data_IF_709989893089
#
_entry.id   IF_709989893089
#
_cell.length_a   1.000
_cell.length_b   1.000
_cell.length_c   1.000
_cell.angle_alpha   90.00
_cell.angle_beta   90.00
_cell.angle_gamma   90.00
#
_symmetry.space_group_name_H-M   'P 1'
#
loop_
_entity.id
_entity.type
_entity.pdbx_description
1 polymer ?
#
# COMPACT_ATOMS: atom_id res chain seq x y z
N UNK A 1 -20.76 37.84 -47.21
CA UNK A 1 -21.38 37.36 -46.41
C UNK A 1 -20.81 36.17 -45.84
N UNK A 2 -19.68 35.80 -44.86
CA UNK A 2 -19.31 34.85 -44.07
C UNK A 2 -20.17 34.62 -43.19
N UNK A 3 -20.40 33.31 -43.47
CA UNK A 3 -21.33 32.39 -42.41
C UNK A 3 -20.67 32.01 -41.42
N UNK A 4 -20.11 32.52 -40.32
CA UNK A 4 -19.37 31.57 -39.15
C UNK A 4 -20.07 30.52 -38.85
N UNK A 5 -19.98 29.50 -39.27
CA UNK A 5 -19.96 28.14 -38.65
C UNK A 5 -19.52 27.64 -36.85
N UNK A 6 -20.15 27.93 -36.09
CA UNK A 6 -19.81 28.27 -35.08
C UNK A 6 -20.21 26.57 -34.56
N UNK A 7 -19.28 25.40 -34.84
CA UNK A 7 -18.97 24.84 -34.29
C UNK A 7 -19.53 24.31 -32.86
N UNK A 8 -20.53 24.53 -32.18
CA UNK A 8 -20.96 23.66 -30.88
C UNK A 8 -20.59 22.76 -30.31
N UNK A 9 -19.01 22.70 -29.74
CA UNK A 9 -18.62 22.10 -29.25
C UNK A 9 -19.66 21.42 -28.14
N UNK A 10 -20.34 19.96 -28.66
CA UNK A 10 -21.05 19.58 -27.59
C UNK A 10 -20.47 19.04 -26.61
N UNK A 11 -19.82 20.15 -25.06
CA UNK A 11 -19.46 19.74 -23.80
C UNK A 11 -20.48 18.83 -23.03
N UNK A 12 -20.51 17.43 -22.81
CA UNK A 12 -21.18 16.90 -22.04
C UNK A 12 -20.89 17.13 -20.49
N UNK A 13 -21.58 18.13 -20.10
CA UNK A 13 -21.52 18.44 -18.49
C UNK A 13 -22.26 17.11 -17.52
N UNK A 14 -20.57 16.63 -17.57
CA UNK A 14 -20.66 15.36 -16.08
C UNK A 14 -20.92 16.48 -14.92
N UNK A 15 -22.47 15.71 -14.49
CA UNK A 15 -22.37 15.97 -13.45
C UNK A 15 -21.93 15.06 -12.07
N UNK A 16 -21.28 15.57 -11.46
CA UNK A 16 -20.24 15.08 -10.18
C UNK A 16 -21.12 14.46 -9.34
N UNK A 17 -22.59 15.16 -9.11
CA UNK A 17 -23.73 14.73 -8.08
C UNK A 17 -24.15 13.80 -8.87
N UNK A 18 -24.57 13.42 -9.87
CA UNK A 18 -25.11 12.41 -10.51
C UNK A 18 -24.56 11.27 -10.82
N UNK A 19 -22.77 10.98 -11.61
CA UNK A 19 -21.89 9.74 -10.85
C UNK A 19 -21.51 9.88 -9.96
N UNK A 20 -22.21 10.55 -8.45
CA UNK A 20 -21.95 10.20 -6.83
C UNK A 20 -23.05 9.21 -6.93
N UNK A 21 -24.22 9.47 -7.28
CA UNK A 21 -25.46 9.34 -6.90
C UNK A 21 -25.33 7.94 -7.45
N UNK A 22 -25.04 7.63 -8.63
CA UNK A 22 -24.81 5.90 -9.26
C UNK A 22 -24.21 4.90 -9.11
N UNK A 23 -22.99 5.60 -8.62
CA UNK A 23 -21.56 4.99 -7.39
C UNK A 23 -23.02 4.52 -6.24
N UNK A 24 -23.58 5.61 -5.80
CA UNK A 24 -24.19 4.28 -4.01
C UNK A 24 -24.75 3.88 -4.52
N UNK A 25 -26.03 4.01 -5.74
CA UNK A 25 -26.85 2.88 -5.99
C UNK A 25 -26.28 2.00 -6.41
N UNK A 26 -25.36 1.72 -6.83
CA UNK A 26 -24.48 0.06 -7.74
C UNK A 26 -23.16 0.15 -6.51
N UNK A 27 -23.19 0.86 -5.59
CA UNK A 27 -22.41 -0.15 -3.97
C UNK A 27 -22.22 -1.63 -4.04
N UNK A 28 -23.94 -2.01 -3.69
CA UNK A 28 -23.65 -3.23 -3.97
C UNK A 28 -22.55 -4.06 -4.98
N UNK A 29 -23.00 -3.87 -6.40
CA UNK A 29 -21.96 -4.18 -7.24
C UNK A 29 -20.32 -3.75 -6.87
N UNK A 30 -20.12 -3.16 -6.58
CA UNK A 30 -18.74 -2.24 -6.07
C UNK A 30 -18.19 -3.40 -5.40
N UNK A 31 -19.06 -3.51 -4.21
CA UNK A 31 -18.48 -4.13 -3.06
C UNK A 31 -18.71 -5.77 -3.85
N UNK A 32 -19.01 -6.71 -3.87
CA UNK A 32 -19.02 -7.96 -4.66
C UNK A 32 -18.04 -7.83 -5.25
N UNK A 33 -17.49 -7.03 -6.04
CA UNK A 33 -16.42 -7.22 -6.83
C UNK A 33 -15.53 -6.62 -6.59
N UNK A 34 -15.35 -5.55 -5.69
CA UNK A 34 -13.83 -5.73 -4.62
C UNK A 34 -13.48 -6.93 -3.80
N UNK A 35 -14.72 -7.47 -3.42
CA UNK A 35 -14.59 -8.58 -2.10
C UNK A 35 -13.55 -9.48 -3.39
N UNK A 36 -14.51 -10.06 -4.34
CA UNK A 36 -14.27 -11.01 -5.53
C UNK A 36 -12.41 -10.99 -5.45
N UNK A 37 -12.57 -9.68 -6.17
CA UNK A 37 -10.66 -9.30 -6.66
C UNK A 37 -9.67 -9.70 -5.48
N UNK A 38 -10.06 -8.90 -4.19
CA UNK A 38 -9.06 -9.24 -3.23
C UNK A 38 -9.46 -10.67 -2.89
N UNK A 39 -10.24 -11.56 -3.28
CA UNK A 39 -10.32 -12.78 -3.04
C UNK A 39 -9.12 -14.07 -3.66
N UNK A 40 -9.07 -13.60 -5.01
CA UNK A 40 -8.90 -13.88 -6.23
C UNK A 40 -7.29 -13.67 -5.96
N UNK A 41 -6.50 -11.86 -5.89
CA UNK A 41 -5.43 -12.13 -5.37
C UNK A 41 -4.24 -12.46 -4.25
N UNK A 42 -5.87 -12.56 -3.00
CA UNK A 42 -5.23 -13.31 -1.54
C UNK A 42 -5.06 -14.70 -2.47
N UNK A 43 -5.44 -15.41 -2.69
CA UNK A 43 -5.56 -17.01 -3.02
C UNK A 43 -4.58 -17.09 -3.97
N UNK A 44 -4.34 -16.55 -5.20
CA UNK A 44 -3.00 -16.08 -6.22
C UNK A 44 -1.52 -16.05 -5.05
N UNK A 45 -1.73 -15.11 -4.40
CA UNK A 45 -0.66 -14.89 -3.25
C UNK A 45 -0.44 -16.61 -2.52
N UNK A 46 -1.60 -16.86 -2.49
CA UNK A 46 -1.38 -17.90 -1.06
C UNK A 46 -0.70 -19.46 -1.84
N UNK A 47 -1.16 -19.41 -3.05
CA UNK A 47 -0.85 -20.59 -3.97
C UNK A 47 0.26 -20.62 -4.48
N UNK A 48 0.36 -19.45 -5.37
CA UNK A 48 1.78 -19.42 -6.14
C UNK A 48 3.00 -18.62 -5.76
N UNK A 49 2.78 -17.99 -4.43
CA UNK A 49 3.81 -17.34 -4.07
C UNK A 49 4.44 -18.33 -3.11
N UNK A 50 6.29 -18.81 -3.48
CA UNK A 50 6.53 -19.32 -2.80
C UNK A 50 7.15 -18.49 -1.32
N UNK A 51 6.49 -19.86 -0.15
CA UNK A 51 6.76 -18.99 1.46
C UNK A 51 8.33 -19.35 2.09
N UNK A 52 8.93 -18.20 2.36
CA UNK A 52 9.95 -17.33 2.84
C UNK A 52 10.00 -17.66 4.51
N UNK A 53 11.04 -18.03 5.36
CA UNK A 53 11.28 -18.31 6.34
C UNK A 53 12.29 -16.98 6.65
N UNK A 54 11.89 -16.77 7.97
CA UNK A 54 13.49 -15.21 8.51
C UNK A 54 14.01 -16.28 9.76
N UNK A 55 15.11 -16.06 9.91
CA UNK A 55 15.89 -16.56 10.91
C UNK A 55 17.01 -15.26 11.02
N UNK A 56 17.07 -14.81 12.61
CA UNK A 56 17.12 -13.68 13.43
C UNK A 56 18.01 -13.99 14.15
N UNK A 57 19.42 -13.17 14.12
CA UNK A 57 20.36 -13.58 15.25
C UNK A 57 20.95 -11.85 15.60
N UNK A 58 20.88 -11.87 17.00
CA UNK A 58 21.26 -10.65 17.83
C UNK A 58 22.99 -10.41 18.25
N UNK A 59 23.73 -9.36 17.87
CA UNK A 59 25.40 -9.34 18.19
C UNK A 59 25.05 -8.15 18.97
N UNK A 60 25.74 -7.96 19.67
CA UNK A 60 26.68 -6.60 20.12
C UNK A 60 27.53 -6.30 20.03
N UNK A 61 27.88 -5.16 19.69
CA UNK A 61 29.39 -4.60 19.87
C UNK A 61 29.68 -4.08 20.35
N UNK A 62 30.91 -4.14 20.94
CA UNK A 62 31.89 -3.70 22.17
C UNK A 62 32.89 -3.14 21.50
N UNK A 63 33.24 -1.75 21.77
CA UNK A 63 34.33 -1.09 21.42
C UNK A 63 35.23 -0.87 23.18
N UNK A 64 35.99 -1.59 23.07
CA UNK A 64 37.11 -1.43 24.48
C UNK A 64 38.14 -0.19 24.53
N UNK A 65 37.99 0.44 23.49
CA UNK A 65 38.71 1.61 23.00
C UNK A 65 38.32 2.67 24.11
N UNK A 66 37.30 2.79 24.84
CA UNK A 66 36.69 3.83 25.64
C UNK A 66 36.82 3.48 27.23
N UNK A 67 37.85 2.72 27.65
CA UNK A 67 38.10 2.18 29.17
C UNK A 67 38.88 3.68 29.52
N UNK A 68 38.97 4.92 29.62
CA UNK A 68 39.27 6.10 30.61
C UNK A 68 38.30 6.15 31.64
N UNK A 69 39.08 5.25 32.67
CA UNK A 69 38.27 5.66 34.00
C UNK A 69 38.29 7.56 34.31
N UNK A 70 36.71 7.77 34.27
CA UNK A 70 36.39 8.44 34.80
C UNK A 70 35.22 9.66 34.16
N UNK A 71 35.29 9.09 32.75
CA UNK A 71 34.24 10.02 31.44
C UNK A 71 32.92 9.64 31.60
N UNK A 72 32.16 11.02 31.75
CA UNK A 72 30.45 10.53 31.70
C UNK A 72 29.97 10.28 30.22
N UNK A 73 29.30 9.12 30.28
CA UNK A 73 28.84 8.79 28.98
C UNK A 73 28.38 10.32 28.44
N UNK A 74 28.93 10.79 27.28
CA UNK A 74 28.71 11.88 26.18
C UNK A 74 28.21 11.02 25.27
N UNK A 75 27.28 12.02 24.49
CA UNK A 75 26.05 11.95 23.31
C UNK A 75 27.34 11.18 21.88
N UNK A 76 28.62 11.89 22.07
CA UNK A 76 29.61 11.26 21.32
C UNK A 76 29.95 10.17 21.04
N UNK A 77 29.69 9.40 22.26
CA UNK A 77 30.38 7.81 22.14
C UNK A 77 29.15 6.76 22.04
N UNK A 78 27.99 7.37 22.08
CA UNK A 78 26.20 6.66 21.20
C UNK A 78 26.40 6.62 19.62
N UNK A 79 26.68 7.95 18.96
CA UNK A 79 27.17 8.15 17.89
C UNK A 79 28.36 7.48 17.15
N UNK A 80 29.75 7.25 17.99
CA UNK A 80 30.21 6.41 17.30
C UNK A 80 30.78 4.60 17.21
N UNK A 81 29.36 4.56 18.20
CA UNK A 81 28.80 3.14 18.67
C UNK A 81 28.18 3.09 17.28
N UNK A 82 27.01 4.03 16.67
CA UNK A 82 26.26 3.70 15.27
C UNK A 82 27.24 3.24 14.20
N UNK A 83 28.37 4.27 14.36
CA UNK A 83 29.17 4.51 13.15
C UNK A 83 29.88 2.96 12.99
N UNK A 84 30.63 1.76 14.37
CA UNK A 84 30.87 1.28 14.52
C UNK A 84 29.95 0.01 13.58
N UNK A 85 28.58 -0.17 14.08
CA UNK A 85 27.85 -0.84 14.08
C UNK A 85 27.33 -0.73 12.18
N UNK A 86 27.18 0.37 11.98
CA UNK A 86 27.34 0.20 10.34
C UNK A 86 28.92 0.06 9.66
N UNK A 87 29.61 0.62 10.31
CA UNK A 87 30.99 -0.22 9.61
C UNK A 87 31.05 -1.73 9.87
N UNK A 88 30.50 -2.57 10.85
CA UNK A 88 30.01 -4.31 10.61
C UNK A 88 29.53 -4.49 9.86
N UNK A 89 28.27 -3.85 9.45
CA UNK A 89 27.36 -4.13 8.25
C UNK A 89 28.11 -4.50 6.60
N UNK A 90 29.15 -3.52 6.65
CA UNK A 90 29.80 -3.18 5.56
C UNK A 90 30.31 -4.68 5.03
N UNK A 91 31.41 -4.47 6.61
CA UNK A 91 32.05 -6.39 6.72
C UNK A 91 31.52 -7.25 6.53
N UNK A 92 30.26 -7.71 7.21
CA UNK A 92 29.08 -8.54 6.87
C UNK A 92 29.01 -8.77 5.35
N UNK A 93 28.35 -7.86 4.81
CA UNK A 93 28.09 -7.71 3.29
C UNK A 93 29.64 -7.97 2.43
N UNK A 94 30.79 -7.75 2.74
CA UNK A 94 32.39 -8.38 1.76
C UNK A 94 32.26 -9.55 1.42
N UNK A 95 32.91 -9.83 0.18
CA UNK A 95 32.97 -11.04 -0.28
C UNK A 95 34.00 -12.03 0.68
N UNK A 96 34.55 -11.55 1.35
CA UNK A 96 35.45 -12.86 2.44
C UNK A 96 34.51 -13.21 3.25
N UNK A 97 33.83 -12.21 3.97
CA UNK A 97 32.97 -12.95 4.84
C UNK A 97 31.76 -13.88 4.49
N UNK A 98 31.06 -13.54 3.50
CA UNK A 98 30.24 -14.26 2.92
C UNK A 98 30.47 -15.61 2.39
N UNK A 99 32.29 -15.49 1.68
CA UNK A 99 32.63 -16.84 1.48
C UNK A 99 32.93 -17.81 2.60
N UNK A 100 33.12 -17.32 3.51
CA UNK A 100 33.76 -17.44 4.91
C UNK A 100 32.33 -18.68 5.18
N UNK A 101 31.30 -18.01 5.08
CA UNK A 101 29.73 -18.19 5.90
C UNK A 101 29.59 -19.74 4.92
N UNK A 102 29.70 -19.00 3.32
CA UNK A 102 29.04 -20.71 2.72
C UNK A 102 29.83 -21.72 2.87
N UNK A 103 31.14 -21.59 3.38
CA UNK A 103 31.93 -22.46 3.51
C UNK A 103 31.96 -22.97 5.26
N UNK A 104 31.35 -22.32 5.48
CA UNK A 104 31.63 -22.83 7.16
C UNK A 104 29.86 -23.72 7.18
N UNK A 105 29.14 -22.70 6.51
CA UNK A 105 27.16 -23.21 6.33
C UNK A 105 27.28 -24.53 5.65
N UNK A 106 28.06 -24.70 4.41
CA UNK A 106 27.86 -25.70 3.62
C UNK A 106 26.52 -25.85 2.71
N UNK A 107 26.64 -24.63 2.17
CA UNK A 107 25.23 -24.18 1.16
C UNK A 107 25.80 -24.33 0.47
N UNK A 108 24.80 -24.46 -1.11
CA UNK A 108 25.51 -24.46 -2.24
C UNK A 108 24.73 -22.72 -2.80
N UNK A 109 24.78 -22.19 -2.37
CA UNK A 109 24.82 -20.33 -3.09
C UNK A 109 25.60 -19.80 -3.62
N UNK A 110 25.52 -18.97 -4.23
CA UNK A 110 26.68 -18.14 -5.18
C UNK A 110 26.60 -16.98 -3.72
N UNK A 111 27.81 -16.38 -3.83
CA UNK A 111 27.96 -15.09 -3.17
C UNK A 111 26.84 -13.74 -3.34
N UNK A 112 26.19 -13.92 -4.46
CA UNK A 112 25.38 -12.71 -4.85
C UNK A 112 23.94 -13.13 -3.81
N UNK A 113 23.90 -14.45 -4.46
CA UNK A 113 22.52 -15.09 -3.49
C UNK A 113 22.11 -14.85 -2.47
N UNK A 114 23.70 -15.31 -1.40
CA UNK A 114 23.30 -15.29 -0.14
C UNK A 114 23.49 -13.95 0.17
N UNK A 115 24.16 -12.90 -0.64
CA UNK A 115 23.97 -11.40 -0.02
C UNK A 115 22.74 -10.88 -0.17
N UNK A 116 21.70 -11.42 -1.04
CA UNK A 116 20.02 -11.13 -1.33
C UNK A 116 19.62 -11.79 -0.03
N UNK A 117 19.80 -12.69 0.65
CA UNK A 117 19.26 -13.14 1.86
C UNK A 117 19.39 -12.82 2.67
N UNK A 118 20.51 -11.95 3.07
CA UNK A 118 21.29 -11.72 4.60
C UNK A 118 20.90 -10.19 4.16
N UNK A 119 20.08 -9.37 5.69
CA UNK A 119 19.97 -7.95 5.88
C UNK A 119 20.30 -8.00 7.13
N UNK A 120 20.73 -6.67 7.39
CA UNK A 120 21.54 -6.46 8.64
C UNK A 120 20.87 -5.11 8.94
N UNK A 121 20.66 -4.88 10.53
CA UNK A 121 19.82 -3.32 10.77
C UNK A 121 20.73 -3.16 12.05
N UNK A 122 20.81 -1.86 12.96
CA UNK A 122 20.91 -1.37 14.10
C UNK A 122 19.54 -1.53 14.73
N UNK A 123 19.12 -2.45 16.47
CA UNK A 123 18.52 -2.59 16.93
C UNK A 123 18.13 -0.80 17.44
N UNK A 124 17.22 -0.25 17.40
CA UNK A 124 16.71 1.01 17.63
C UNK A 124 18.24 1.55 17.77
N UNK A 125 18.58 2.83 19.02
CA UNK A 125 19.64 3.07 19.03
C UNK A 125 20.53 2.56 19.82
N UNK A 126 20.69 1.66 19.66
CA UNK A 126 21.78 0.50 20.76
C UNK A 126 23.23 0.19 20.27
N UNK A 127 23.73 -0.19 20.97
CA UNK A 127 25.19 -0.72 20.22
C UNK A 127 25.19 -2.75 19.66
N UNK A 128 23.68 -2.85 19.35
CA UNK A 128 23.28 -4.17 19.26
C UNK A 128 22.56 -4.14 17.93
N UNK A 129 22.91 -5.38 16.42
CA UNK A 129 22.32 -4.98 15.43
C UNK A 129 21.96 -6.73 15.23
N UNK A 130 20.93 -6.60 14.78
CA UNK A 130 20.19 -7.79 14.32
C UNK A 130 20.34 -8.08 12.89
N UNK A 131 20.71 -9.71 12.52
CA UNK A 131 21.26 -10.22 11.06
C UNK A 131 19.88 -11.11 10.76
N UNK A 132 19.51 -10.44 9.77
CA UNK A 132 18.11 -11.41 9.45
C UNK A 132 18.53 -11.89 8.45
N UNK A 133 18.49 -13.38 8.14
CA UNK A 133 18.21 -14.28 6.95
C UNK A 133 17.13 -14.71 6.58
N UNK A 134 17.07 -14.72 5.46
CA UNK A 134 15.90 -15.09 4.55
C UNK A 134 15.86 -16.37 3.80
N UNK A 135 15.34 -16.98 3.79
CA UNK A 135 15.55 -18.29 2.94
C UNK A 135 13.71 -19.07 2.30
N UNK A 136 13.80 -19.94 1.77
CA UNK A 136 12.54 -20.68 1.27
C UNK A 136 12.63 -21.76 2.29
N UNK A 137 13.67 -22.22 2.72
CA UNK A 137 13.99 -23.69 3.92
C UNK A 137 14.08 -23.18 5.00
N UNK A 138 13.28 -22.70 6.21
CA UNK A 138 13.61 -22.61 7.52
C UNK A 138 14.66 -23.20 8.33
N UNK A 139 15.43 -24.35 7.74
CA UNK A 139 16.65 -25.07 8.67
C UNK A 139 18.15 -24.47 7.92
N UNK A 140 17.49 -24.10 6.62
CA UNK A 140 19.14 -23.55 6.03
C UNK A 140 19.09 -21.87 6.45
N UNK A 141 17.98 -20.97 6.78
CA UNK A 141 17.73 -19.89 7.08
C UNK A 141 18.57 -19.72 8.80
N UNK A 142 18.35 -20.64 9.33
CA UNK A 142 18.82 -20.94 10.92
C UNK A 142 20.41 -21.44 10.48
N UNK A 143 20.84 -22.37 9.80
CA UNK A 143 21.81 -22.32 10.02
C UNK A 143 23.01 -21.01 9.06
N UNK A 144 22.85 -20.74 8.07
CA UNK A 144 23.15 -19.33 7.67
C UNK A 144 23.11 -17.98 8.87
N UNK A 145 22.39 -18.33 9.41
CA UNK A 145 21.88 -16.71 9.95
C UNK A 145 23.30 -17.51 11.49
N UNK A 146 23.60 -18.61 12.11
CA UNK A 146 24.39 -19.04 12.86
C UNK A 146 25.56 -19.40 12.26
N UNK A 147 25.83 -19.58 11.12
CA UNK A 147 27.16 -19.39 10.32
C UNK A 147 27.54 -17.94 10.51
N UNK A 148 26.63 -17.21 10.29
CA UNK A 148 27.19 -15.47 10.11
C UNK A 148 27.50 -15.46 12.06
N UNK A 149 27.20 -15.83 13.24
CA UNK A 149 27.25 -15.55 14.58
C UNK A 149 28.75 -16.27 14.76
N UNK A 150 29.08 -17.00 13.99
CA UNK A 150 30.53 -17.84 14.41
C UNK A 150 31.47 -17.00 13.51
N UNK A 151 31.54 -16.97 12.31
CA UNK A 151 32.38 -16.12 11.61
C UNK A 151 32.48 -14.46 11.73
N UNK A 152 31.81 -14.22 11.57
CA UNK A 152 31.22 -12.24 11.93
C UNK A 152 32.50 -12.17 12.73
N UNK A 153 32.41 -12.35 14.28
CA UNK A 153 33.11 -11.90 14.88
C UNK A 153 34.51 -12.23 14.85
N UNK A 154 34.97 -13.21 14.35
CA UNK A 154 36.25 -13.41 14.28
C UNK A 154 37.11 -12.69 13.06
N UNK A 155 36.35 -12.26 11.85
CA UNK A 155 36.68 -11.50 10.53
C UNK A 155 36.72 -10.22 11.25
N UNK A 156 35.82 -9.60 12.69
CA UNK A 156 35.68 -8.29 12.48
C UNK A 156 37.01 -7.89 13.67
N UNK A 157 37.39 -8.75 14.71
CA UNK A 157 38.61 -8.90 15.47
C UNK A 157 39.74 -8.95 14.58
N UNK A 158 40.12 -9.46 13.62
CA UNK A 158 41.14 -9.61 12.39
C UNK A 158 41.05 -8.25 12.08
N UNK A 159 40.24 -7.51 11.59
CA UNK A 159 40.33 -5.97 10.79
C UNK A 159 39.91 -5.10 11.33
N UNK A 160 39.38 -5.15 12.62
CA UNK A 160 39.19 -3.89 13.73
C UNK A 160 39.83 -4.34 14.75
N UNK A 161 41.34 -3.86 15.30
CA UNK A 161 42.03 -3.54 16.48
C UNK A 161 41.06 -3.41 17.53
N UNK A 162 40.60 -3.71 18.88
CA UNK A 162 40.46 -3.32 20.01
C UNK A 162 39.11 -3.67 19.85
N UNK A 163 38.49 -4.61 18.83
CA UNK A 163 36.61 -4.22 18.60
C UNK A 163 36.41 -5.95 19.45
N UNK A 164 35.61 -5.92 19.71
CA UNK A 164 35.18 -7.11 19.88
C UNK A 164 33.38 -7.29 19.80
N UNK A 165 32.69 -8.40 18.89
CA UNK A 165 31.40 -8.59 18.67
C UNK A 165 30.98 -10.06 19.59
N UNK A 166 29.77 -9.61 20.21
CA UNK A 166 29.27 -10.84 20.95
C UNK A 166 28.06 -11.45 20.42
N UNK A 167 27.63 -12.48 20.86
CA UNK A 167 26.10 -12.98 20.34
C UNK A 167 25.37 -12.63 21.54
N UNK A 168 24.49 -12.09 21.35
CA UNK A 168 23.20 -11.71 22.35
C UNK A 168 22.37 -12.85 22.38
N UNK A 169 21.78 -13.30 21.05
CA UNK A 169 21.03 -14.43 20.70
C UNK A 169 21.53 -15.11 19.39
N UNK A 170 20.88 -16.09 19.55
CA UNK A 170 21.75 -17.09 18.28
C UNK A 170 20.02 -16.91 17.72
N UNK A 171 20.33 -17.55 16.53
CA UNK A 171 19.23 -17.96 15.41
C UNK A 171 18.70 -19.16 15.46
N UNK A 172 17.36 -19.22 16.08
CA UNK A 172 16.11 -19.90 15.91
C UNK A 172 15.57 -20.56 15.05
N UNK A 173 15.23 -22.02 14.85
CA UNK A 173 14.34 -22.66 13.45
C UNK A 173 13.04 -21.63 13.60
N UNK A 174 12.73 -21.05 12.34
CA UNK A 174 11.50 -19.90 12.22
C UNK A 174 10.41 -20.85 11.93
N UNK A 175 9.67 -21.01 13.25
CA UNK A 175 7.90 -21.91 12.89
C UNK A 175 7.38 -21.20 12.10
N UNK A 176 7.02 -20.00 11.41
CA UNK A 176 6.22 -19.60 10.80
C UNK A 176 6.59 -18.79 9.53
N UNK A 177 6.12 -18.85 8.50
CA UNK A 177 6.33 -18.33 7.41
C UNK A 177 6.51 -16.70 7.37
N UNK A 178 6.98 -16.01 7.07
CA UNK A 178 7.12 -14.10 7.00
C UNK A 178 6.69 -14.12 5.91
N UNK A 179 6.45 -14.58 4.85
CA UNK A 179 5.97 -14.01 3.17
C UNK A 179 5.50 -15.10 3.02
N UNK A 180 4.51 -15.27 2.06
CA UNK A 180 3.78 -13.80 1.55
C UNK A 180 3.16 -13.84 2.43
N UNK A 181 2.43 -12.48 2.81
CA UNK A 181 1.78 -11.72 4.03
C UNK A 181 0.31 -12.18 3.59
N UNK A 182 -0.19 -12.95 2.90
CA UNK A 182 -1.62 -12.98 2.36
C UNK A 182 -2.78 -11.76 2.60
N UNK A 183 -2.87 -11.52 4.08
CA UNK A 183 -3.75 -10.11 4.12
C UNK A 183 -3.21 -9.18 3.45
N UNK A 184 -1.52 -9.14 2.97
CA UNK A 184 -1.16 -7.44 2.56
C UNK A 184 -1.50 -8.05 1.32
N UNK A 185 -1.63 -9.03 0.32
CA UNK A 185 -1.72 -9.04 -1.11
C UNK A 185 -3.72 -8.33 -0.86
N UNK A 186 -4.48 -9.59 -0.11
CA UNK A 186 -5.57 -9.46 -0.23
C UNK A 186 -6.49 -7.69 -0.23
N UNK A 187 -5.58 -7.16 0.78
CA UNK A 187 -5.94 -5.91 0.89
C UNK A 187 -5.39 -4.40 -0.37
N UNK A 188 -4.38 -5.22 -1.17
CA UNK A 188 -4.47 -4.41 -1.66
C UNK A 188 -4.95 -5.02 -3.38
N UNK A 189 -5.24 -6.28 -3.55
CA UNK A 189 -6.35 -6.91 -4.27
C UNK A 189 -7.76 -5.73 -4.28
N UNK A 190 -8.25 -5.78 -3.17
CA UNK A 190 -9.49 -5.06 -3.07
C UNK A 190 -9.44 -3.87 -3.21
N UNK A 191 -8.10 -2.70 -3.18
CA UNK A 191 -7.75 -1.53 -3.42
C UNK A 191 -7.91 -1.21 -4.97
N UNK A 192 -7.28 -2.42 -5.54
CA UNK A 192 -7.23 -2.65 -7.30
C UNK A 192 -8.17 -2.68 -7.62
N UNK A 193 -9.31 -3.69 -7.37
CA UNK A 193 -10.37 -4.07 -7.57
C UNK A 193 -11.52 -3.12 -7.31
N UNK A 194 -11.91 -2.39 -6.11
CA UNK A 194 -12.54 -0.89 -5.97
C UNK A 194 -12.26 0.16 -7.20
N UNK A 195 -10.86 0.41 -7.39
CA UNK A 195 -10.55 1.38 -8.11
C UNK A 195 -11.29 0.90 -9.57
N UNK A 196 -10.87 -0.30 -9.88
CA UNK A 196 -11.29 -0.69 -11.38
C UNK A 196 -13.39 -1.02 -11.26
N UNK A 197 -13.52 -1.28 -9.95
CA UNK A 197 -15.21 -1.24 -10.09
C UNK A 197 -15.92 0.05 -10.46
N UNK A 198 -15.22 0.81 -9.64
CA UNK A 198 -16.26 2.09 -9.85
C UNK A 198 -15.43 2.61 -11.38
N UNK A 199 -14.52 2.22 -12.44
CA UNK A 199 -14.18 3.10 -13.51
C UNK A 199 -15.76 2.04 -14.46
N UNK A 200 -15.62 1.12 -14.24
CA UNK A 200 -16.56 0.21 -14.92
C UNK A 200 -17.86 0.82 -14.92
N UNK A 201 -18.76 1.05 -13.57
CA UNK A 201 -19.32 1.37 -12.88
C UNK A 201 -19.60 3.41 -13.60
N UNK A 202 -18.81 4.11 -13.60
CA UNK A 202 -18.84 5.05 -14.31
C UNK A 202 -18.93 5.15 -16.30
N UNK A 203 -17.97 4.26 -16.46
CA UNK A 203 -18.41 3.82 -17.75
C UNK A 203 -19.39 3.26 -18.14
N UNK A 204 -20.05 2.35 -17.73
CA UNK A 204 -21.59 2.11 -17.72
C UNK A 204 -22.55 2.79 -17.53
N UNK A 205 -21.99 3.77 -16.62
CA UNK A 205 -23.33 5.55 -16.53
C UNK A 205 -23.31 6.27 -18.12
N UNK A 206 -21.44 6.38 -18.14
CA UNK A 206 -21.53 7.38 -19.18
C UNK A 206 -21.92 6.79 -20.62
N UNK A 207 -22.09 5.53 -20.69
CA UNK A 207 -23.17 4.67 -22.43
C UNK A 207 -24.14 4.69 -21.67
N UNK A 208 -24.94 5.03 -20.85
CA UNK A 208 -26.40 5.05 -20.51
C UNK A 208 -27.00 5.85 -20.83
N UNK A 209 -27.52 6.07 -22.26
CA UNK A 209 -28.42 7.47 -22.66
C UNK A 209 -29.83 7.24 -22.46
N UNK A 210 -30.03 6.90 -20.86
CA UNK A 210 -31.34 7.24 -20.70
C UNK A 210 -31.60 8.36 -20.09
N UNK A 211 -32.93 9.28 -20.57
CA UNK A 211 -32.96 10.69 -19.98
C UNK A 211 -33.91 10.03 -18.86
N UNK A 212 -33.05 10.95 -17.97
CA UNK A 212 -33.57 10.71 -16.39
C UNK A 212 -34.18 11.84 -15.89
N UNK A 213 -34.02 12.92 -16.85
CA UNK A 213 -34.61 14.23 -15.95
C UNK A 213 -35.28 14.87 -17.08
N UNK A 214 -36.14 15.73 -16.67
CA UNK A 214 -37.02 16.56 -17.63
C UNK A 214 -36.10 17.68 -17.50
N UNK A 215 -35.67 18.09 -16.94
CA UNK A 215 -34.77 19.01 -17.40
C UNK A 215 -33.53 18.91 -18.57
N UNK A 216 -33.17 17.74 -18.55
CA UNK A 216 -32.29 17.59 -19.68
C UNK A 216 -32.92 17.82 -21.06
N UNK A 217 -34.63 16.73 -21.38
CA UNK A 217 -35.53 17.27 -22.54
C UNK A 217 -36.04 18.75 -22.88
N UNK A 218 -35.83 20.09 -21.83
CA UNK A 218 -35.61 21.02 -22.06
C UNK A 218 -34.21 22.01 -23.02
N UNK A 219 -33.50 21.63 -22.08
CA UNK A 219 -32.08 21.72 -22.67
C UNK A 219 -32.00 21.82 -23.82
N UNK A 220 -31.85 20.32 -23.86
CA UNK A 220 -30.94 19.65 -25.27
C UNK A 220 -31.79 19.73 -26.67
N UNK A 221 -33.00 19.22 -25.99
CA UNK A 221 -34.08 19.51 -27.48
C UNK A 221 -34.75 20.26 -27.67
N UNK A 222 -35.19 21.56 -26.59
CA UNK A 222 -35.60 22.70 -26.97
C UNK A 222 -37.32 22.63 -27.28
N UNK A 223 -37.82 21.24 -26.84
CA UNK A 223 -39.21 20.81 -26.83
C UNK A 223 -39.59 21.25 -25.36
N UNK A 224 -41.17 21.71 -25.80
CA UNK A 224 -41.98 21.99 -24.14
C UNK A 224 -42.59 20.79 -23.73
N UNK A 225 -41.84 20.30 -22.69
CA UNK A 225 -42.83 19.15 -21.78
C UNK A 225 -44.14 19.24 -21.54
N UNK A 226 -45.07 18.71 -22.44
CA UNK A 226 -46.35 18.60 -22.34
C UNK A 226 -47.23 18.28 -21.15
N UNK A 227 -46.88 17.16 -19.94
CA UNK A 227 -47.22 16.56 -19.15
C UNK A 227 -46.14 15.28 -19.00
N UNK A 228 -46.18 15.51 -17.43
CA UNK A 228 -45.26 14.81 -16.90
C UNK A 228 -45.99 13.47 -15.88
N UNK A 229 -45.83 12.01 -16.47
CA UNK A 229 -46.45 11.13 -15.70
C UNK A 229 -45.76 10.39 -14.50
N UNK A 230 -45.94 10.66 -13.11
CA UNK A 230 -45.78 10.19 -12.12
C UNK A 230 -45.61 8.56 -12.25
N UNK A 231 -44.58 7.79 -11.79
CA UNK A 231 -44.34 6.76 -11.67
C UNK A 231 -45.42 6.27 -10.81
N UNK A 232 -46.53 5.85 -10.36
CA UNK A 232 -47.42 5.02 -9.23
C UNK A 232 -46.51 3.80 -8.84
N UNK A 233 -45.32 2.82 -9.08
CA UNK A 233 -44.50 2.61 -7.69
C UNK A 233 -43.68 2.76 -7.23
N UNK A 234 -42.99 4.06 -7.49
CA UNK A 234 -42.35 4.82 -6.42
C UNK A 234 -42.95 5.21 -5.04
N UNK A 235 -42.82 4.16 -4.14
CA UNK A 235 -43.32 4.25 -2.22
C UNK A 235 -42.26 4.89 -2.04
N UNK A 236 -41.16 5.44 -2.16
CA UNK A 236 -40.05 6.53 -1.69
C UNK A 236 -39.83 7.82 -2.19
N UNK A 237 -40.94 8.76 -1.89
CA UNK A 237 -40.28 10.15 -1.15
C UNK A 237 -41.41 10.90 -1.03
N UNK A 238 -41.79 11.12 -0.40
CA UNK A 238 -42.75 12.38 -0.16
C UNK A 238 -42.23 13.70 -0.37
N UNK A 239 -42.20 13.82 -1.39
CA UNK A 239 -41.12 15.51 -1.93
C UNK A 239 -43.03 16.20 -2.01
N UNK A 240 -43.05 17.21 -1.14
CA UNK A 240 -44.20 17.93 -0.92
C UNK A 240 -43.48 19.06 -2.72
N UNK A 241 -44.74 18.60 -3.32
CA UNK A 241 -44.74 19.69 -4.28
C UNK A 241 -45.88 20.86 -4.47
N UNK A 242 -45.30 21.88 -3.78
CA UNK A 242 -46.38 22.77 -3.95
C UNK A 242 -46.50 23.68 -5.26
N UNK A 243 -47.68 23.30 -5.63
CA UNK A 243 -48.06 24.08 -6.93
C UNK A 243 -48.74 25.36 -6.31
N UNK A 244 -47.62 26.69 -6.04
CA UNK A 244 -47.83 27.98 -6.53
C UNK A 244 -48.38 28.15 -7.67
N UNK A 245 -49.94 28.38 -7.62
CA UNK A 245 -50.89 28.80 -8.62
C UNK A 245 -50.94 30.77 -8.31
N UNK A 246 -50.02 31.35 -9.21
CA UNK A 246 -49.65 32.92 -9.08
C UNK A 246 -51.02 32.89 -9.97
N UNK A 247 -52.54 33.53 -9.75
CA UNK A 247 -52.73 34.13 -9.69
C UNK A 247 -52.78 35.50 -10.17
N UNK A 248 -52.31 35.78 -11.53
CA UNK A 248 -52.60 36.82 -12.09
C UNK A 248 -53.92 37.55 -11.92
N UNK A 249 -54.10 38.47 -11.00
CA UNK A 249 -55.54 39.16 -11.06
C UNK A 249 -55.55 40.29 -12.31
N UNK A 250 -55.76 40.40 -13.40
CA UNK A 250 -56.12 41.84 -14.11
C UNK A 250 -56.76 42.60 -13.62
N UNK A 251 -56.12 43.95 -13.03
CA UNK A 251 -56.27 44.74 -12.79
C UNK A 251 -57.10 45.75 -14.07
N UNK A 252 -58.14 45.39 -14.25
CA UNK A 252 -58.71 46.34 -14.86
C UNK A 252 -59.46 47.33 -14.44
N UNK A 253 -58.76 48.74 -14.46
CA UNK A 253 -59.18 50.17 -14.06
C UNK A 253 -60.54 50.44 -14.28
N UNK A 254 -61.20 51.50 -13.24
CA UNK A 254 -62.00 52.12 -13.60
C UNK A 254 -61.44 53.58 -13.18
N UNK A 255 -61.39 54.25 -14.42
CA UNK A 255 -61.49 55.67 -14.90
C UNK A 255 -62.70 56.03 -15.00
N UNK A 256 -63.91 56.64 -13.87
CA UNK A 256 -64.60 58.06 -14.55
C UNK A 256 -65.16 58.03 -13.06
N UNK A 257 -65.03 59.39 -12.09
CA UNK A 257 -65.72 60.43 -11.88
C UNK A 257 -64.31 61.47 -10.99
#
# INVERSE_FOLDING_TARGET
MEISKNKDSQYVEIDLVELFVALCKKAWIIAIVTILVGAIVGAYAFFFVTPKYKASAMMYVNNNSVSVAGASFDLSDLNAAKSLVNTYMVILNSRNVLNDVIEESGVDYSYKELKSMISAAPVDSTEVFEVVVTSTNPEEAELIANSICSVLPQKIASIVESSSVRIVDSAVLPEKKSSPNVTMYALVGMLAGFAVSCVVVIILKLRDNSITSEDYLINNYKYPVLAVIPDLDDNHQKGKYYYSYSSRRSDYGDAAR
#
